data_IF_353731433628
#
_entry.id   IF_353731433628
#
_cell.length_a   1.000
_cell.length_b   1.000
_cell.length_c   1.000
_cell.angle_alpha   90.00
_cell.angle_beta   90.00
_cell.angle_gamma   90.00
#
_symmetry.space_group_name_H-M   'P 1'
#
loop_
_entity.id
_entity.type
_entity.pdbx_description
1 polymer ?
#
# COMPACT_ATOMS: atom_id res chain seq x y z
N UNK A 1 -52.50 30.92 -30.79
CA UNK A 1 -51.70 30.22 -29.51
C UNK A 1 -50.36 29.24 -29.79
N UNK A 2 -49.77 29.70 -30.32
CA UNK A 2 -48.10 29.43 -30.19
C UNK A 2 -47.54 28.54 -28.85
N UNK A 3 -47.57 27.10 -29.01
CA UNK A 3 -46.42 26.81 -27.89
C UNK A 3 -45.02 26.56 -28.21
N UNK A 4 -44.07 27.47 -27.76
CA UNK A 4 -42.58 27.39 -27.91
C UNK A 4 -42.22 25.76 -27.95
N UNK A 5 -41.64 25.52 -28.88
CA UNK A 5 -40.49 24.41 -28.89
C UNK A 5 -39.49 24.95 -27.85
N UNK A 6 -39.23 23.84 -26.89
CA UNK A 6 -38.53 24.31 -26.00
C UNK A 6 -37.02 22.83 -26.74
N UNK A 7 -36.37 22.81 -27.50
CA UNK A 7 -35.71 22.39 -28.00
C UNK A 7 -34.20 22.23 -27.00
N UNK A 8 -33.94 21.72 -25.98
CA UNK A 8 -32.75 21.55 -25.38
C UNK A 8 -32.03 20.39 -25.67
N UNK A 9 -31.08 20.99 -26.87
CA UNK A 9 -29.95 19.76 -26.91
C UNK A 9 -29.09 20.85 -26.25
N UNK A 10 -28.77 20.08 -24.75
CA UNK A 10 -28.02 19.88 -24.20
C UNK A 10 -26.74 18.88 -24.71
N UNK A 11 -25.92 19.00 -25.76
CA UNK A 11 -24.72 18.66 -26.07
C UNK A 11 -24.19 18.37 -24.62
N UNK A 12 -23.89 17.50 -23.66
CA UNK A 12 -23.20 17.55 -22.49
C UNK A 12 -21.64 17.27 -23.36
N UNK A 13 -21.14 17.55 -23.56
CA UNK A 13 -19.09 17.46 -24.33
C UNK A 13 -18.70 16.82 -23.37
N UNK A 14 -19.00 15.56 -22.90
CA UNK A 14 -18.02 15.05 -21.45
C UNK A 14 -16.63 14.95 -22.46
N UNK A 15 -16.15 15.89 -21.89
CA UNK A 15 -14.47 16.18 -21.92
C UNK A 15 -13.77 14.68 -21.31
N UNK A 16 -13.48 13.76 -21.83
CA UNK A 16 -12.47 12.76 -21.42
C UNK A 16 -11.96 13.15 -19.88
N UNK A 17 -12.23 13.04 -18.99
CA UNK A 17 -11.60 13.14 -17.82
C UNK A 17 -10.11 12.14 -17.88
N UNK A 18 -9.63 12.79 -18.16
CA UNK A 18 -8.35 11.40 -17.89
C UNK A 18 -8.10 11.29 -16.92
N UNK A 19 -8.94 9.95 -16.43
CA UNK A 19 -8.52 9.32 -14.45
C UNK A 19 -7.42 8.71 -13.97
N UNK A 20 -6.69 9.19 -15.49
CA UNK A 20 -5.17 7.93 -15.25
C UNK A 20 -3.98 8.71 -14.28
N UNK A 21 -4.11 10.21 -14.12
CA UNK A 21 -3.15 10.92 -13.20
C UNK A 21 -3.89 10.88 -11.67
N UNK A 22 -5.08 10.30 -11.38
CA UNK A 22 -5.91 10.48 -10.18
C UNK A 22 -5.19 9.32 -9.67
N UNK A 23 -4.77 9.43 -8.34
CA UNK A 23 -3.93 8.65 -7.03
C UNK A 23 -5.32 8.09 -6.55
N UNK A 24 -5.73 6.84 -6.56
CA UNK A 24 -6.82 6.09 -6.10
C UNK A 24 -7.12 6.18 -4.75
N UNK A 25 -6.43 6.25 -3.80
CA UNK A 25 -6.43 6.78 -2.41
C UNK A 25 -7.07 8.02 -1.92
N UNK A 26 -6.65 9.02 -2.72
CA UNK A 26 -6.89 10.41 -1.90
C UNK A 26 -6.96 11.20 -3.50
N UNK A 27 -7.73 10.99 -4.65
CA UNK A 27 -8.00 11.38 -5.82
C UNK A 27 -7.27 12.97 -6.19
N UNK A 28 -6.08 13.43 -5.74
CA UNK A 28 -5.27 13.98 -5.89
C UNK A 28 -4.92 13.69 -7.41
N UNK A 29 -4.05 14.92 -8.62
CA UNK A 29 -3.94 14.41 -10.01
C UNK A 29 -2.65 14.33 -10.36
N UNK A 30 -2.06 14.02 -8.99
CA UNK A 30 -0.71 13.81 -9.02
C UNK A 30 0.30 12.18 -9.05
N UNK A 31 -0.71 11.17 -9.64
CA UNK A 31 -0.79 9.56 -9.14
C UNK A 31 0.51 8.88 -10.19
N UNK A 32 1.81 8.67 -9.23
CA UNK A 32 3.05 8.50 -10.33
C UNK A 32 3.70 7.00 -9.98
N UNK A 33 2.88 6.27 -8.72
CA UNK A 33 3.36 4.94 -8.35
C UNK A 33 2.52 3.86 -8.32
N UNK A 34 2.46 3.01 -9.40
CA UNK A 34 2.20 1.80 -9.57
C UNK A 34 1.70 1.01 -8.45
N UNK A 35 0.20 0.42 -8.48
CA UNK A 35 0.11 -0.29 -7.33
C UNK A 35 0.31 -1.60 -7.24
N UNK A 36 -0.04 -2.43 -8.69
CA UNK A 36 0.59 -3.43 -8.64
C UNK A 36 1.32 -3.90 -9.56
N UNK A 37 2.21 -4.94 -9.15
CA UNK A 37 3.25 -5.43 -9.39
C UNK A 37 3.58 -5.64 -11.36
N UNK A 38 4.65 -5.36 -12.20
CA UNK A 38 5.44 -5.87 -13.26
C UNK A 38 5.12 -7.31 -13.11
N UNK A 39 5.10 -8.02 -14.10
CA UNK A 39 4.89 -9.60 -14.03
C UNK A 39 6.48 -10.15 -13.62
N UNK A 40 7.66 -9.35 -13.59
CA UNK A 40 8.47 -10.15 -12.97
C UNK A 40 9.14 -9.40 -12.01
N UNK A 41 8.51 -8.57 -11.23
CA UNK A 41 9.02 -8.33 -9.89
C UNK A 41 8.22 -9.22 -8.19
N UNK A 42 7.46 -10.24 -8.57
CA UNK A 42 6.79 -11.13 -7.66
C UNK A 42 7.92 -12.28 -7.25
N UNK A 43 9.00 -11.93 -6.33
CA UNK A 43 9.79 -13.01 -6.24
C UNK A 43 9.60 -12.77 -4.76
N UNK A 44 9.56 -14.50 -4.20
CA UNK A 44 9.61 -14.69 -2.84
C UNK A 44 10.20 -13.73 -1.60
N UNK A 45 11.44 -13.32 -1.76
CA UNK A 45 12.51 -12.92 -1.22
C UNK A 45 12.23 -11.28 -0.93
N UNK A 46 11.36 -10.75 -1.99
CA UNK A 46 11.11 -9.32 -1.77
C UNK A 46 9.67 -8.97 -0.84
N UNK A 47 9.74 -7.65 -0.22
CA UNK A 47 8.91 -7.02 0.36
C UNK A 47 7.51 -7.37 -0.13
N UNK A 48 6.47 -7.30 0.62
CA UNK A 48 5.17 -7.80 -0.08
C UNK A 48 4.39 -6.51 -1.19
N UNK A 49 4.10 -6.85 -1.75
CA UNK A 49 3.76 -5.92 -3.28
C UNK A 49 2.48 -4.87 -2.40
N UNK A 50 2.59 -3.77 -3.18
CA UNK A 50 1.91 -2.63 -2.69
C UNK A 50 0.15 -2.74 -2.47
N UNK A 51 0.06 -3.10 -3.67
CA UNK A 51 -1.35 -3.44 -3.32
C UNK A 51 -1.76 -4.45 -1.77
N UNK A 52 -1.06 -5.40 -1.63
CA UNK A 52 -1.20 -6.15 -0.57
C UNK A 52 -0.97 -5.15 0.73
N UNK A 53 0.14 -4.32 1.08
CA UNK A 53 -0.04 -3.09 1.86
C UNK A 53 -1.14 -2.08 2.18
N UNK A 54 -1.54 -2.03 0.99
CA UNK A 54 -2.83 -1.47 1.04
C UNK A 54 -3.66 -1.91 1.59
N UNK A 55 -4.20 -3.68 1.03
CA UNK A 55 -5.38 -4.15 1.31
C UNK A 55 -5.08 -5.18 3.07
N UNK A 56 -3.80 -4.95 3.67
CA UNK A 56 -3.91 -5.42 5.14
C UNK A 56 -4.04 -3.98 6.02
N UNK A 57 -3.92 -2.70 5.11
CA UNK A 57 -3.98 -1.14 6.05
C UNK A 57 -4.93 -0.38 5.95
N UNK A 58 -5.84 -0.79 4.96
CA UNK A 58 -7.20 -0.54 4.87
C UNK A 58 -8.94 -1.54 4.10
N UNK A 59 -9.56 -1.70 4.75
CA UNK A 59 -10.59 -2.68 4.15
C UNK A 59 -10.76 -2.35 3.26
N UNK A 60 -10.27 -2.30 1.80
CA UNK A 60 -10.73 -2.19 0.73
C UNK A 60 -9.91 -2.91 -0.14
N UNK A 61 -10.70 -3.87 -1.02
CA UNK A 61 -10.62 -4.32 -1.96
C UNK A 61 -10.01 -4.16 -2.97
N UNK A 62 -8.64 -4.45 -3.56
CA UNK A 62 -8.02 -4.03 -5.20
C UNK A 62 -7.93 -4.55 -6.28
N UNK A 63 -8.48 -4.60 -7.19
CA UNK A 63 -7.92 -5.28 -8.64
C UNK A 63 -7.52 -4.67 -9.63
N UNK A 64 -6.93 -5.41 -10.36
CA UNK A 64 -6.23 -5.19 -11.71
C UNK A 64 -7.18 -4.08 -12.96
N UNK A 65 -8.31 -5.08 -12.23
CA UNK A 65 -9.50 -4.79 -14.03
C UNK A 65 -10.85 -4.20 -12.89
N UNK A 66 -10.66 -3.72 -12.37
CA UNK A 66 -12.15 -2.91 -11.23
C UNK A 66 -12.38 -1.88 -12.35
N UNK A 67 -11.47 -1.27 -12.74
CA UNK A 67 -11.86 0.12 -13.88
C UNK A 67 -11.27 1.52 -13.14
N UNK A 68 -10.86 1.30 -12.06
CA UNK A 68 -10.42 2.66 -11.29
C UNK A 68 -8.93 2.40 -11.03
N UNK A 69 -7.91 3.88 -11.18
CA UNK A 69 -6.87 4.07 -11.81
C UNK A 69 -5.79 3.13 -10.72
N UNK A 70 -5.03 3.11 -12.16
CA UNK A 70 -3.71 1.72 -11.35
C UNK A 70 -2.41 2.35 -10.52
N UNK A 71 -2.53 3.50 -10.11
CA UNK A 71 -1.28 4.26 -9.51
C UNK A 71 -2.25 5.00 -8.49
N UNK A 72 -0.79 5.42 -7.09
CA UNK A 72 -1.07 6.35 -6.19
C UNK A 72 -0.12 7.48 -6.55
N UNK A 73 -0.51 8.47 -5.83
CA UNK A 73 0.65 9.68 -5.45
C UNK A 73 1.82 9.05 -4.27
N UNK A 74 2.51 10.05 -4.25
CA UNK A 74 3.84 9.16 -2.91
C UNK A 74 3.41 9.59 -1.96
N UNK A 75 3.18 10.22 -1.85
CA UNK A 75 2.36 11.05 -0.17
C UNK A 75 1.63 9.99 0.30
N UNK A 76 0.36 9.25 -0.68
CA UNK A 76 -0.35 7.92 -0.24
C UNK A 76 0.50 6.50 -0.01
N UNK A 77 1.24 6.43 -0.51
CA UNK A 77 2.95 5.89 -0.68
C UNK A 77 3.26 5.37 0.50
N UNK A 78 3.83 6.47 1.06
CA UNK A 78 4.69 6.75 1.87
C UNK A 78 3.46 6.11 3.77
N UNK A 79 2.44 7.01 3.66
CA UNK A 79 1.48 6.69 4.40
C UNK A 79 1.24 5.36 4.45
N UNK A 80 0.98 4.56 3.28
CA UNK A 80 0.72 3.16 3.32
C UNK A 80 1.61 2.05 3.75
N UNK A 81 3.14 2.90 3.49
CA UNK A 81 4.64 1.84 4.35
C UNK A 81 4.12 2.24 5.80
N UNK A 82 4.59 3.15 6.23
CA UNK A 82 4.50 3.82 7.63
C UNK A 82 3.48 3.03 8.17
N UNK A 83 2.09 2.98 7.74
CA UNK A 83 0.70 2.05 8.25
C UNK A 83 0.87 0.69 8.90
N UNK A 84 1.45 0.21 7.25
CA UNK A 84 2.07 -1.51 6.83
C UNK A 84 3.10 -1.64 8.39
N UNK A 85 4.13 -0.94 8.62
CA UNK A 85 5.12 -1.34 9.33
C UNK A 85 4.51 -1.00 10.45
N UNK A 86 3.65 0.00 10.68
CA UNK A 86 3.04 0.05 12.21
C UNK A 86 2.04 -1.51 12.85
N UNK A 87 1.62 -1.88 11.47
CA UNK A 87 0.63 -3.00 11.82
C UNK A 87 1.58 -4.52 11.95
N UNK A 88 2.68 -4.17 11.51
CA UNK A 88 3.61 -5.15 11.23
C UNK A 88 4.29 -5.64 12.84
N UNK A 89 4.47 -3.86 13.27
CA UNK A 89 5.09 -3.97 15.12
C UNK A 89 3.69 -4.22 15.94
N UNK A 90 2.60 -4.07 16.19
CA UNK A 90 1.64 -4.18 16.80
C UNK A 90 1.30 -5.99 16.97
N UNK A 91 1.11 -5.94 15.43
CA UNK A 91 1.20 -8.14 15.39
C UNK A 91 1.96 -8.54 16.09
N UNK A 92 3.24 -8.40 15.87
CA UNK A 92 4.31 -8.86 16.43
C UNK A 92 4.47 -8.47 18.14
N UNK A 93 3.74 -7.47 18.19
CA UNK A 93 4.58 -6.51 19.96
C UNK A 93 3.13 -7.63 20.81
N UNK A 94 1.72 -8.11 19.70
CA UNK A 94 0.55 -8.71 20.63
C UNK A 94 1.45 -10.09 20.69
N UNK A 95 1.78 -10.63 19.80
CA UNK A 95 1.78 -12.12 19.57
C UNK A 95 3.27 -12.82 20.47
N UNK A 96 4.17 -11.95 20.99
CA UNK A 96 5.47 -11.61 21.82
C UNK A 96 4.87 -11.41 23.59
N UNK A 97 3.69 -10.69 23.66
CA UNK A 97 3.02 -10.33 24.87
C UNK A 97 2.08 -11.75 25.37
N UNK A 98 1.47 -12.30 24.31
CA UNK A 98 0.93 -13.82 24.60
C UNK A 98 1.85 -14.81 24.43
N UNK A 99 2.83 -14.68 24.16
CA UNK A 99 3.97 -15.85 24.34
C UNK A 99 4.44 -15.69 25.53
N UNK A 100 4.49 -14.11 26.18
CA UNK A 100 5.49 -14.52 27.59
C UNK A 100 4.40 -14.62 28.16
N UNK A 101 3.22 -14.44 28.55
CA UNK A 101 1.91 -14.77 29.28
C UNK A 101 1.76 -16.41 29.36
N UNK A 102 1.91 -16.83 28.61
CA UNK A 102 1.47 -18.31 28.16
C UNK A 102 2.77 -19.07 29.19
N UNK A 103 4.02 -18.94 28.16
CA UNK A 103 5.14 -19.76 28.99
C UNK A 103 5.94 -19.01 29.79
N UNK A 104 6.01 -17.90 30.26
CA UNK A 104 6.38 -16.95 31.47
C UNK A 104 8.12 -16.86 30.72
N UNK A 105 8.10 -16.43 29.67
CA UNK A 105 9.67 -16.24 28.89
C UNK A 105 9.94 -15.21 29.52
N UNK A 106 11.77 -14.74 29.55
CA UNK A 106 12.39 -13.80 29.83
C UNK A 106 12.41 -12.47 28.93
N UNK A 107 11.35 -11.59 29.52
CA UNK A 107 11.72 -10.04 28.64
C UNK A 107 12.84 -9.45 28.39
N UNK A 108 13.92 -9.61 28.93
CA UNK A 108 14.78 -9.07 28.72
C UNK A 108 16.04 -9.15 27.50
N UNK A 109 15.72 -10.49 26.78
CA UNK A 109 16.03 -10.36 25.55
C UNK A 109 15.31 -9.47 24.71
N UNK A 110 14.01 -9.03 24.82
CA UNK A 110 13.35 -8.38 23.91
C UNK A 110 13.60 -6.69 23.58
N UNK A 111 14.44 -6.62 24.80
CA UNK A 111 15.44 -5.08 24.91
C UNK A 111 16.40 -4.88 23.92
N UNK A 112 16.99 -6.27 23.83
CA UNK A 112 18.32 -6.03 22.99
C UNK A 112 17.97 -6.29 21.60
N UNK A 113 16.91 -7.19 21.52
CA UNK A 113 16.19 -7.41 19.72
C UNK A 113 15.48 -6.35 19.15
N UNK A 114 15.18 -5.37 20.02
CA UNK A 114 14.56 -4.38 19.60
C UNK A 114 15.49 -3.70 18.53
N UNK A 115 16.40 -3.32 18.96
CA UNK A 115 18.04 -2.94 18.13
C UNK A 115 17.92 -3.90 16.67
N UNK A 116 17.93 -5.09 17.07
CA UNK A 116 18.46 -5.96 15.92
C UNK A 116 17.19 -6.21 15.01
N UNK A 117 15.60 -6.19 15.35
CA UNK A 117 15.09 -6.61 14.02
C UNK A 117 15.13 -5.09 13.30
N UNK A 118 15.20 -4.31 13.93
CA UNK A 118 15.07 -2.53 12.59
C UNK A 118 16.12 -2.86 11.60
N UNK A 119 17.61 -4.00 12.54
CA UNK A 119 18.67 -3.94 11.28
C UNK A 119 18.30 -5.15 10.40
N UNK A 120 17.62 -6.20 11.18
CA UNK A 120 17.20 -7.75 10.05
C UNK A 120 15.86 -7.39 8.65
N UNK A 121 15.19 -6.01 8.64
CA UNK A 121 14.61 -5.29 7.56
C UNK A 121 15.27 -4.65 7.01
N UNK A 122 16.77 -4.59 7.09
CA UNK A 122 17.37 -3.37 6.16
C UNK A 122 19.12 -4.04 6.47
N UNK A 123 19.40 -5.08 6.66
CA UNK A 123 20.97 -5.76 6.50
C UNK A 123 20.64 -7.62 5.52
N UNK A 124 20.08 -7.48 4.46
CA UNK A 124 21.49 -7.62 3.23
C UNK A 124 21.45 -7.06 2.23
N UNK A 125 22.22 -6.02 2.68
CA UNK A 125 23.12 -5.46 1.55
C UNK A 125 24.55 -5.62 2.48
N UNK A 126 25.26 -6.98 2.39
CA UNK A 126 26.75 -6.94 1.73
C UNK A 126 27.39 -8.60 2.53
N UNK A 127 27.82 -8.89 1.14
CA UNK A 127 28.79 -9.81 0.43
C UNK A 127 28.72 -11.23 0.83
N UNK A 128 29.03 -12.07 -0.20
CA UNK A 128 30.11 -13.28 0.21
C UNK A 128 30.50 -13.35 -1.78
N UNK A 129 31.40 -12.44 -1.86
CA UNK A 129 32.97 -12.78 -2.92
C UNK A 129 33.06 -14.14 -3.72
N UNK A 130 33.09 -13.78 -4.29
CA UNK A 130 34.43 -14.56 -5.87
C UNK A 130 34.08 -15.33 -6.60
N UNK A 131 33.54 -14.53 -7.98
CA UNK A 131 34.65 -15.03 -9.02
C UNK A 131 34.78 -14.05 -10.10
#
# INVERSE_FOLDING_TARGET
MEVKKHNSNRKLKQKDKNYNDMCRLCMAKNAKVPIFPEKDELKLDKEPPLVCKIMSSVNIQMRKDDGLPSHICCNCASKVQSTYDFLRLCEMSDSFLRQYLDFGLDISWVFRYSELLRVIDRTEEYSSDEQ
#
